data_IF_038739617409
#
_entry.id   IF_038739617409
#
_cell.length_a   1.000
_cell.length_b   1.000
_cell.length_c   1.000
_cell.angle_alpha   90.00
_cell.angle_beta   90.00
_cell.angle_gamma   90.00
#
_symmetry.space_group_name_H-M   'P 1'
#
loop_
_entity.id
_entity.type
_entity.pdbx_description
1 polymer ?
#
# COMPACT_ATOMS: atom_id res chain seq x y z
N UNK A 1 -26.39 -9.22 -1.09
CA UNK A 1 -27.21 -7.89 -1.45
C UNK A 1 -27.81 -6.95 -0.63
N UNK A 2 -27.46 -7.58 0.72
CA UNK A 2 -27.63 -6.79 2.02
C UNK A 2 -26.83 -5.25 2.40
N UNK A 3 -26.22 -5.26 2.06
CA UNK A 3 -24.86 -4.75 2.20
C UNK A 3 -24.85 -3.06 1.26
N UNK A 4 -25.72 -3.43 0.21
CA UNK A 4 -25.49 -1.80 -0.58
C UNK A 4 -26.30 -0.74 -0.39
N UNK A 5 -25.25 0.61 -0.26
CA UNK A 5 -26.03 1.27 0.18
C UNK A 5 -27.11 1.95 -0.79
N UNK A 6 -28.02 2.30 -0.16
CA UNK A 6 -29.10 3.48 -0.72
C UNK A 6 -28.50 4.09 -2.17
N UNK A 7 -29.65 3.58 -3.42
CA UNK A 7 -29.20 4.13 -4.37
C UNK A 7 -29.05 6.15 -4.45
N UNK A 8 -27.94 6.26 -4.80
CA UNK A 8 -27.41 7.62 -4.90
C UNK A 8 -29.16 8.45 -5.15
N UNK A 9 -29.37 9.61 -4.63
CA UNK A 9 -30.15 10.58 -5.16
C UNK A 9 -29.45 11.74 -5.38
N UNK A 10 -29.36 11.79 -7.22
CA UNK A 10 -28.87 12.32 -7.63
C UNK A 10 -29.41 13.10 -8.64
N UNK A 11 -29.29 14.74 -8.95
CA UNK A 11 -30.70 14.97 -10.38
C UNK A 11 -30.67 13.61 -11.03
N UNK A 12 -29.56 13.29 -11.64
CA UNK A 12 -29.69 12.12 -12.81
C UNK A 12 -28.87 10.85 -12.63
N UNK A 13 -29.63 9.83 -12.96
CA UNK A 13 -29.01 8.80 -12.58
C UNK A 13 -27.46 8.69 -13.64
N UNK A 14 -26.49 8.12 -12.82
CA UNK A 14 -25.14 7.94 -13.82
C UNK A 14 -24.37 9.81 -13.77
N UNK A 15 -24.78 10.27 -13.21
CA UNK A 15 -23.85 11.49 -12.43
C UNK A 15 -22.52 11.09 -11.37
N UNK A 16 -21.73 11.33 -11.86
CA UNK A 16 -20.58 10.81 -10.96
C UNK A 16 -20.61 11.62 -9.67
N UNK A 17 -20.24 10.95 -8.14
CA UNK A 17 -20.20 11.79 -6.86
C UNK A 17 -19.18 12.55 -6.91
N UNK A 18 -19.21 13.64 -5.89
CA UNK A 18 -18.16 14.48 -5.19
C UNK A 18 -17.77 14.24 -4.13
N UNK A 19 -16.21 13.89 -3.43
CA UNK A 19 -15.93 13.67 -1.90
C UNK A 19 -16.66 14.70 -1.29
N UNK A 20 -17.10 14.39 -0.25
CA UNK A 20 -17.29 15.64 0.45
C UNK A 20 -15.87 16.25 1.49
N UNK A 21 -15.12 15.45 1.42
CA UNK A 21 -13.50 16.47 1.80
C UNK A 21 -13.35 16.85 0.65
N UNK A 22 -12.54 17.99 0.87
CA UNK A 22 -11.78 19.19 0.56
C UNK A 22 -10.42 19.54 0.89
N UNK A 23 -9.74 19.98 0.19
CA UNK A 23 -8.41 20.41 0.14
C UNK A 23 -7.39 19.31 0.25
N UNK A 24 -6.05 19.09 1.72
CA UNK A 24 -5.38 18.20 2.03
C UNK A 24 -6.73 16.43 2.74
N UNK A 25 -7.61 17.06 2.83
CA UNK A 25 -8.53 15.91 3.47
C UNK A 25 -8.98 15.11 2.50
N UNK A 26 -8.55 15.05 1.52
CA UNK A 26 -9.23 14.45 0.33
C UNK A 26 -8.30 13.10 -0.04
N UNK A 27 -7.11 13.29 0.35
CA UNK A 27 -6.17 12.24 0.52
C UNK A 27 -6.69 11.01 1.69
N UNK A 28 -7.55 11.42 2.16
CA UNK A 28 -8.07 10.31 3.89
C UNK A 28 -9.49 10.12 3.71
N UNK A 29 -10.14 10.69 1.89
CA UNK A 29 -11.60 10.64 1.72
C UNK A 29 -12.24 9.02 1.22
N UNK A 30 -10.88 8.09 0.82
CA UNK A 30 -11.02 6.73 0.98
C UNK A 30 -11.87 6.74 -0.10
N UNK A 31 -12.32 7.50 -1.01
CA UNK A 31 -13.70 7.39 -2.52
C UNK A 31 -12.39 7.78 -3.64
N UNK A 32 -13.33 7.60 -4.88
CA UNK A 32 -13.20 7.10 -6.15
C UNK A 32 -11.16 6.70 -6.29
N UNK A 33 -9.96 7.12 -6.95
CA UNK A 33 -8.79 6.53 -7.16
C UNK A 33 -8.34 6.18 -5.45
N UNK A 34 -8.59 7.06 -4.91
CA UNK A 34 -8.48 6.26 -2.71
C UNK A 34 -9.22 5.08 -2.09
N UNK A 35 -9.96 4.96 -3.10
CA UNK A 35 -11.17 3.62 -2.76
C UNK A 35 -10.37 2.42 -2.01
N UNK A 36 -10.68 1.52 -1.08
CA UNK A 36 -10.14 0.15 -0.92
C UNK A 36 -11.39 -0.85 -0.98
N UNK A 37 -11.45 -2.03 0.08
CA UNK A 37 -12.11 -2.73 -0.11
C UNK A 37 -11.63 -3.41 1.23
N UNK A 38 -12.74 -3.75 2.31
CA UNK A 38 -12.37 -4.54 3.21
C UNK A 38 -12.44 -5.81 3.15
N UNK A 39 -10.98 -6.06 3.20
CA UNK A 39 -10.60 -7.69 2.94
C UNK A 39 -10.17 -8.26 4.55
N UNK A 40 -10.62 -9.38 4.21
CA UNK A 40 -10.80 -9.77 5.60
C UNK A 40 -9.02 -9.53 6.05
N UNK A 41 -9.03 -9.21 8.07
CA UNK A 41 -7.61 -9.23 8.72
C UNK A 41 -7.17 -10.02 8.77
N UNK A 42 -6.98 -10.53 7.80
CA UNK A 42 -5.85 -12.07 7.77
C UNK A 42 -4.73 -12.13 6.76
N UNK A 43 -3.26 -12.70 7.17
CA UNK A 43 -2.45 -12.83 6.14
C UNK A 43 -2.47 -13.53 4.99
N UNK A 44 -2.47 -13.04 3.96
CA UNK A 44 -1.93 -14.17 2.59
C UNK A 44 -0.64 -15.44 3.06
N UNK A 45 -1.19 -16.41 3.14
CA UNK A 45 0.01 -17.42 3.54
C UNK A 45 0.54 -17.99 2.36
N UNK A 46 1.69 -18.81 2.52
CA UNK A 46 2.49 -19.91 1.49
C UNK A 46 1.95 -20.43 1.69
N UNK A 47 2.35 -21.67 0.68
CA UNK A 47 2.26 -22.76 0.52
C UNK A 47 2.28 -23.86 2.00
N UNK A 48 3.52 -23.81 2.54
CA UNK A 48 3.79 -23.99 4.06
C UNK A 48 2.80 -23.09 5.10
N UNK A 49 1.97 -22.54 4.86
CA UNK A 49 0.89 -21.61 5.68
C UNK A 49 1.72 -20.96 6.43
N UNK A 50 2.72 -19.92 5.80
CA UNK A 50 3.91 -18.67 6.98
C UNK A 50 3.30 -17.64 6.26
N UNK A 51 3.00 -16.78 7.20
CA UNK A 51 3.39 -15.04 6.11
C UNK A 51 3.52 -14.87 4.88
N UNK A 52 2.64 -14.76 3.72
CA UNK A 52 3.49 -14.43 2.76
C UNK A 52 4.38 -13.62 2.08
N UNK A 53 4.36 -12.29 2.80
CA UNK A 53 4.81 -11.15 2.66
C UNK A 53 5.09 -10.70 3.86
N UNK A 54 6.88 -11.06 3.95
CA UNK A 54 7.49 -10.40 5.65
C UNK A 54 8.20 -9.62 5.46
N UNK A 55 8.73 -8.58 6.57
CA UNK A 55 10.12 -7.68 6.40
C UNK A 55 11.15 -9.00 6.34
N UNK A 56 12.44 -8.17 5.62
CA UNK A 56 13.51 -9.01 5.14
C UNK A 56 14.14 -8.88 6.42
N UNK A 57 14.55 -8.15 7.30
CA UNK A 57 15.31 -9.03 8.42
C UNK A 57 14.21 -9.99 9.16
N UNK A 58 13.42 -10.66 9.03
CA UNK A 58 13.13 -11.90 9.37
C UNK A 58 12.99 -13.09 8.12
N UNK A 59 13.38 -12.76 7.29
CA UNK A 59 13.99 -13.74 6.23
C UNK A 59 15.63 -13.83 5.51
N UNK A 60 16.06 -14.61 6.40
CA UNK A 60 17.85 -14.30 6.06
C UNK A 60 18.11 -15.20 5.03
N UNK A 61 16.96 -16.21 3.91
CA UNK A 61 17.25 -16.59 2.85
C UNK A 61 17.30 -15.15 2.03
N UNK A 62 16.63 -13.94 2.22
CA UNK A 62 16.80 -13.45 0.71
C UNK A 62 17.13 -12.24 0.91
N UNK A 63 17.61 -11.62 0.06
CA UNK A 63 18.36 -10.58 -0.20
C UNK A 63 18.14 -9.43 -1.47
N UNK A 64 19.07 -8.44 -1.29
CA UNK A 64 19.18 -7.66 -2.53
C UNK A 64 19.95 -8.04 -3.39
N UNK A 65 19.68 -8.26 -5.05
CA UNK A 65 20.61 -9.30 -5.97
C UNK A 65 22.33 -8.21 -5.76
N UNK A 66 23.16 -8.86 -6.33
CA UNK A 66 24.31 -7.95 -6.30
C UNK A 66 24.55 -7.31 -7.45
N UNK A 67 23.93 -6.75 -8.15
CA UNK A 67 24.10 -6.15 -9.19
C UNK A 67 22.76 -4.61 -9.43
N UNK A 68 22.27 -4.69 -7.91
CA UNK A 68 21.03 -3.97 -7.89
C UNK A 68 21.63 -2.96 -6.54
N UNK A 69 21.10 -1.78 -6.35
CA UNK A 69 21.34 -1.04 -5.85
C UNK A 69 20.58 -1.22 -4.03
N UNK A 70 21.00 -1.32 -3.33
CA UNK A 70 19.68 -1.92 -1.82
C UNK A 70 19.76 -0.59 -1.54
N UNK A 71 18.30 -0.19 -1.61
CA UNK A 71 17.31 0.79 -1.58
C UNK A 71 17.34 1.12 0.21
N UNK A 72 17.67 0.53 0.97
CA UNK A 72 18.20 0.40 2.57
C UNK A 72 18.86 1.93 2.94
N UNK A 73 18.68 2.85 3.52
CA UNK A 73 19.39 4.25 3.77
C UNK A 73 18.94 5.42 2.75
N UNK A 74 18.46 5.00 1.51
CA UNK A 74 18.16 5.71 0.34
C UNK A 74 16.96 6.78 1.06
N UNK A 75 16.76 7.80 0.82
CA UNK A 75 15.83 9.04 0.43
C UNK A 75 14.92 8.91 0.12
N UNK A 76 13.23 9.01 0.74
CA UNK A 76 12.26 8.29 -0.05
C UNK A 76 11.66 9.90 -0.32
N UNK A 77 11.77 10.58 -1.53
CA UNK A 77 11.39 11.90 -2.27
C UNK A 77 9.96 11.98 -2.39
N UNK A 78 9.44 13.13 -2.16
CA UNK A 78 7.85 13.15 -2.41
C UNK A 78 7.81 13.49 -4.10
N UNK A 79 6.64 13.84 -4.77
CA UNK A 79 6.43 14.29 -5.80
C UNK A 79 7.00 16.22 -6.03
N UNK A 80 7.30 16.57 -4.78
CA UNK A 80 7.59 18.06 -4.71
C UNK A 80 9.51 17.94 -4.61
N UNK A 81 9.81 16.71 -4.58
CA UNK A 81 11.01 16.97 -4.43
C UNK A 81 11.79 16.73 -3.04
N UNK A 82 11.06 16.85 -2.05
CA UNK A 82 11.58 17.44 -0.54
C UNK A 82 11.52 15.46 -0.15
N UNK A 83 12.55 15.41 1.01
CA UNK A 83 12.65 14.19 1.37
C UNK A 83 11.51 14.12 2.90
N UNK A 84 10.82 12.63 2.43
CA UNK A 84 9.29 12.75 3.19
C UNK A 84 9.91 11.47 4.16
N UNK A 85 11.35 10.87 4.11
CA UNK A 85 11.16 9.87 4.96
C UNK A 85 12.67 8.84 4.21
N UNK A 86 12.84 7.78 4.83
CA UNK A 86 14.22 6.84 4.40
C UNK A 86 13.79 6.09 4.70
N UNK A 87 14.17 4.93 3.60
CA UNK A 87 14.05 3.75 3.63
C UNK A 87 14.57 2.89 4.22
N UNK A 88 14.21 2.16 5.72
CA UNK A 88 14.56 1.40 6.40
C UNK A 88 14.59 -0.42 6.40
N UNK A 89 13.29 -0.63 6.08
CA UNK A 89 13.49 -2.01 5.10
C UNK A 89 12.82 -2.55 4.04
N UNK A 90 12.55 -3.84 3.70
CA UNK A 90 12.36 -4.60 2.68
C UNK A 90 10.96 -5.40 2.74
N UNK A 91 9.68 -5.80 2.32
CA UNK A 91 8.74 -6.21 2.29
C UNK A 91 9.18 -7.14 1.01
N UNK A 92 9.34 -8.70 1.47
CA UNK A 92 9.54 -9.54 0.66
C UNK A 92 8.67 -10.70 0.83
N UNK A 93 8.13 -10.87 -0.55
CA UNK A 93 6.94 -12.24 -1.00
C UNK A 93 7.64 -13.53 -1.42
N UNK A 94 7.56 -14.11 -0.12
CA UNK A 94 8.36 -15.13 0.01
C UNK A 94 8.21 -16.67 -0.92
N UNK A 95 7.07 -16.68 -1.57
CA UNK A 95 6.70 -17.38 -2.71
C UNK A 95 7.23 -16.91 -3.99
N UNK A 96 7.67 -15.91 -4.65
CA UNK A 96 7.77 -15.15 -5.86
C UNK A 96 9.03 -14.53 -5.90
N UNK A 97 9.81 -14.83 -4.79
CA UNK A 97 11.42 -14.36 -4.64
C UNK A 97 11.11 -12.47 -5.29
N UNK A 98 10.33 -11.87 -4.52
CA UNK A 98 9.72 -10.33 -5.01
C UNK A 98 9.67 -9.40 -3.84
N UNK A 99 10.64 -8.57 -4.14
CA UNK A 99 10.29 -7.08 -3.00
C UNK A 99 8.70 -6.65 -3.87
N UNK A 100 7.85 -6.42 -2.22
CA UNK A 100 6.49 -6.04 -2.64
C UNK A 100 6.22 -4.65 -1.91
N UNK A 101 7.16 -4.32 -0.88
CA UNK A 101 6.95 -2.64 -0.21
C UNK A 101 8.33 -2.70 -0.19
N UNK A 102 8.52 -0.93 0.73
CA UNK A 102 9.55 -0.11 1.11
C UNK A 102 8.91 0.06 2.54
N UNK A 103 9.31 -0.48 3.42
CA UNK A 103 9.24 -0.05 4.99
C UNK A 103 10.09 1.61 5.14
N UNK A 104 9.14 2.08 5.01
CA UNK A 104 9.74 3.95 4.97
C UNK A 104 9.56 4.39 6.68
N UNK A 105 10.64 4.71 7.64
CA UNK A 105 10.68 5.20 8.40
C UNK A 105 10.94 7.29 8.10
N UNK A 106 9.15 7.89 8.44
CA UNK A 106 8.80 8.94 8.21
C UNK A 106 10.00 9.88 9.34
N UNK A 107 9.70 11.11 8.13
CA UNK A 107 10.57 12.32 9.14
C UNK A 107 9.84 12.86 10.32
#
# INVERSE_FOLDING_TARGET
RDQQPPPHEGAYRGAPLQPQASGSDLLLAGVGPGSWSDRADVPDLSYEGLPKIVPLRVAPGFGVAAQDVDPRGLPVLGDDGVEGGRVVDLWVDRSEMLFRYLEVEVA
#
